data_IF_708632071500
#
_entry.id   IF_708632071500
#
_cell.length_a   1.000
_cell.length_b   1.000
_cell.length_c   1.000
_cell.angle_alpha   90.00
_cell.angle_beta   90.00
_cell.angle_gamma   90.00
#
_symmetry.space_group_name_H-M   'P 1'
#
loop_
_entity.id
_entity.type
_entity.pdbx_description
1 polymer ?
#
# COMPACT_ATOMS: atom_id res chain seq x y z
N UNK A 1 2.31 -23.39 4.54
CA UNK A 1 1.41 -22.16 4.55
C UNK A 1 2.18 -21.23 4.23
N UNK A 2 3.50 -20.61 4.32
CA UNK A 2 3.99 -19.29 3.89
C UNK A 2 4.32 -20.06 2.74
N UNK A 3 5.33 -21.19 2.48
CA UNK A 3 5.50 -21.46 1.22
C UNK A 3 4.52 -21.64 0.07
N UNK A 4 3.27 -21.89 0.69
CA UNK A 4 2.32 -22.54 -0.30
C UNK A 4 1.15 -21.09 -0.41
N UNK A 5 1.64 -20.08 -0.20
CA UNK A 5 0.85 -18.75 -0.10
C UNK A 5 -0.26 -18.38 0.68
N UNK A 6 -0.74 -19.45 1.35
CA UNK A 6 -2.06 -19.37 1.90
C UNK A 6 -2.63 -18.51 3.10
N UNK A 7 -1.52 -18.34 3.89
CA UNK A 7 -1.45 -17.31 4.83
C UNK A 7 0.00 -17.43 6.11
N UNK A 8 0.18 -15.78 6.28
CA UNK A 8 1.19 -15.30 6.61
C UNK A 8 2.46 -14.97 5.75
N UNK A 9 3.30 -14.76 6.16
CA UNK A 9 4.43 -13.67 5.09
C UNK A 9 5.92 -14.58 5.94
N UNK A 10 6.64 -14.66 5.37
CA UNK A 10 8.50 -14.90 5.76
C UNK A 10 8.50 -14.09 7.01
N UNK A 11 8.07 -12.67 7.01
CA UNK A 11 8.53 -12.10 8.23
C UNK A 11 8.26 -12.41 9.51
N UNK A 12 6.56 -13.17 9.45
CA UNK A 12 6.09 -13.66 10.55
C UNK A 12 6.67 -14.85 10.58
N UNK A 13 7.19 -15.41 10.13
CA UNK A 13 7.83 -16.59 9.86
C UNK A 13 9.34 -16.58 10.92
N UNK A 14 9.88 -15.90 10.37
CA UNK A 14 11.22 -15.13 11.31
C UNK A 14 10.95 -14.52 12.25
N UNK A 15 9.96 -13.85 12.81
CA UNK A 15 9.43 -13.62 14.37
C UNK A 15 9.49 -14.63 14.95
N UNK A 16 8.13 -15.43 14.43
CA UNK A 16 8.32 -16.94 15.42
C UNK A 16 9.35 -17.37 15.69
N UNK A 17 10.23 -17.77 14.73
CA UNK A 17 11.44 -18.75 14.83
C UNK A 17 12.66 -18.10 14.93
N UNK A 18 12.74 -16.99 14.70
CA UNK A 18 14.56 -16.95 14.82
C UNK A 18 14.43 -15.17 16.02
N UNK A 19 13.96 -14.05 15.11
CA UNK A 19 14.12 -13.02 16.37
C UNK A 19 12.75 -11.77 15.91
N UNK A 20 12.04 -11.45 16.78
CA UNK A 20 11.65 -9.66 16.09
C UNK A 20 11.96 -8.64 15.34
N UNK A 21 13.01 -8.31 16.21
CA UNK A 21 14.43 -7.76 15.66
C UNK A 21 14.01 -6.49 16.21
N UNK A 22 14.52 -5.15 15.57
CA UNK A 22 14.43 -3.74 15.81
C UNK A 22 12.75 -3.19 15.40
N UNK A 23 12.15 -2.79 16.75
CA UNK A 23 10.86 -1.85 16.95
C UNK A 23 11.11 -0.35 16.33
N UNK A 24 10.53 0.00 15.41
CA UNK A 24 10.58 1.26 15.16
C UNK A 24 9.24 1.99 14.80
N UNK A 25 9.21 3.20 15.14
CA UNK A 25 7.93 4.01 15.27
C UNK A 25 8.34 5.30 14.07
N UNK A 26 7.45 5.67 13.28
CA UNK A 26 7.66 6.39 12.49
C UNK A 26 8.90 6.22 11.29
N UNK A 27 9.15 5.01 10.96
CA UNK A 27 10.95 4.82 10.79
C UNK A 27 11.60 5.18 11.49
N UNK A 28 11.64 5.69 13.10
CA UNK A 28 12.73 5.43 13.80
C UNK A 28 12.80 4.59 14.74
N UNK A 29 13.83 4.48 15.91
CA UNK A 29 13.78 4.18 17.10
C UNK A 29 12.95 3.93 18.15
N UNK A 30 12.41 3.21 18.79
CA UNK A 30 12.08 4.01 19.86
C UNK A 30 12.30 5.30 20.88
N UNK A 31 11.23 6.79 20.73
CA UNK A 31 11.24 7.66 21.66
C UNK A 31 12.31 7.54 22.72
N UNK A 32 12.41 8.53 23.37
CA UNK A 32 13.67 8.86 24.53
C UNK A 32 12.19 9.92 24.89
N UNK A 33 12.17 9.82 26.29
CA UNK A 33 11.73 10.93 27.42
C UNK A 33 12.35 11.67 27.64
N UNK A 34 11.97 12.96 28.10
CA UNK A 34 13.05 14.28 28.79
C UNK A 34 14.09 13.71 29.64
N UNK A 35 14.30 12.75 30.66
CA UNK A 35 15.02 12.23 31.28
C UNK A 35 16.18 11.62 30.51
N UNK A 36 16.02 11.24 29.13
CA UNK A 36 16.74 10.38 28.23
C UNK A 36 16.77 8.61 28.22
N UNK A 37 15.52 8.38 28.93
CA UNK A 37 14.95 6.97 29.14
C UNK A 37 14.10 6.74 27.64
N UNK A 38 14.26 5.72 27.67
CA UNK A 38 12.94 4.72 27.33
C UNK A 38 12.00 3.77 28.13
N UNK A 39 12.09 3.21 28.84
CA UNK A 39 11.65 2.75 29.84
C UNK A 39 11.78 3.40 31.49
N UNK A 40 11.56 3.22 32.09
CA UNK A 40 12.30 3.38 33.61
C UNK A 40 13.33 2.36 33.91
N UNK A 41 13.00 1.18 33.59
CA UNK A 41 13.96 0.26 33.73
C UNK A 41 15.29 0.78 33.11
N UNK A 42 15.41 1.34 32.26
CA UNK A 42 16.87 1.71 31.37
C UNK A 42 17.41 2.85 32.08
N UNK A 43 18.74 2.78 32.56
CA UNK A 43 19.68 4.11 32.57
C UNK A 43 19.19 5.05 31.54
N UNK A 44 19.53 6.16 31.81
CA UNK A 44 19.43 7.48 31.17
C UNK A 44 20.24 7.15 29.75
N UNK A 45 19.98 7.37 28.25
CA UNK A 45 21.07 7.66 27.45
C UNK A 45 21.63 6.12 27.18
N UNK A 46 20.96 4.87 27.64
CA UNK A 46 21.74 3.74 27.59
C UNK A 46 22.18 3.77 26.06
N UNK A 47 23.29 3.12 25.61
CA UNK A 47 23.87 2.41 24.50
C UNK A 47 23.32 1.28 24.33
N UNK A 48 22.77 0.63 24.94
CA UNK A 48 22.33 -1.14 24.50
C UNK A 48 21.27 -0.64 23.81
N UNK A 49 21.52 -1.55 22.85
CA UNK A 49 20.35 -2.20 21.38
C UNK A 49 18.97 -2.24 22.10
N UNK A 50 19.06 -2.85 23.13
CA UNK A 50 17.46 -3.66 23.96
C UNK A 50 16.92 -2.14 24.20
N UNK A 51 17.81 -1.40 25.01
CA UNK A 51 16.90 -0.05 25.31
C UNK A 51 16.61 1.18 24.24
N UNK A 52 16.88 0.37 23.24
CA UNK A 52 16.72 1.64 22.11
C UNK A 52 15.34 0.45 20.77
N UNK A 53 14.67 -0.56 21.64
CA UNK A 53 13.83 -1.28 20.74
C UNK A 53 14.36 -2.30 20.15
N UNK A 54 15.52 -2.97 20.25
CA UNK A 54 15.66 -3.78 19.92
C UNK A 54 15.46 -5.11 20.70
N UNK A 55 14.47 -6.39 19.74
CA UNK A 55 14.44 -7.62 20.38
C UNK A 55 14.67 -8.66 20.27
N UNK A 56 15.60 -8.76 20.75
CA UNK A 56 16.51 -9.83 20.47
C UNK A 56 15.75 -11.65 20.71
N UNK A 57 14.56 -11.13 21.13
CA UNK A 57 13.88 -12.54 21.49
C UNK A 57 12.61 -13.17 20.44
N UNK A 58 12.29 -14.23 20.81
CA UNK A 58 11.02 -15.02 19.29
C UNK A 58 10.00 -15.23 20.18
N UNK A 59 8.75 -15.58 19.52
CA UNK A 59 7.69 -15.23 20.11
C UNK A 59 7.52 -17.13 20.65
N UNK A 60 8.17 -17.74 20.02
CA UNK A 60 8.28 -19.53 20.36
C UNK A 60 8.79 -19.77 21.73
N UNK A 61 9.61 -18.64 22.08
CA UNK A 61 10.32 -19.11 23.17
C UNK A 61 9.70 -17.49 24.56
N UNK A 62 8.88 -16.85 24.07
CA UNK A 62 8.46 -15.65 24.33
C UNK A 62 9.42 -14.35 24.82
N UNK A 63 8.61 -13.07 25.03
CA UNK A 63 9.67 -12.17 24.81
C UNK A 63 9.67 -11.60 26.34
N UNK A 64 10.49 -10.31 26.94
CA UNK A 64 10.55 -10.01 28.32
C UNK A 64 9.35 -8.69 28.12
N UNK A 65 9.36 -8.29 29.42
CA UNK A 65 8.19 -7.43 29.08
C UNK A 65 8.25 -6.35 29.19
N UNK A 66 9.92 -5.82 28.68
CA UNK A 66 9.81 -4.57 28.10
C UNK A 66 10.16 -4.45 26.55
N UNK A 67 10.42 -5.58 26.02
CA UNK A 67 10.63 -5.93 24.80
C UNK A 67 9.08 -6.34 24.08
N UNK A 68 7.99 -6.48 25.10
CA UNK A 68 6.50 -7.16 24.77
C UNK A 68 6.16 -5.23 24.69
N UNK A 69 6.07 -4.25 25.35
CA UNK A 69 6.22 -3.23 25.47
C UNK A 69 6.06 -2.50 24.36
N UNK A 70 7.69 -2.06 23.90
CA UNK A 70 8.10 -1.91 22.78
C UNK A 70 7.38 -2.63 21.14
N UNK A 71 7.16 -3.44 21.08
CA UNK A 71 6.18 -4.19 20.17
C UNK A 71 4.95 -3.88 20.35
N UNK A 72 4.11 -3.76 21.35
CA UNK A 72 3.23 -2.80 21.72
C UNK A 72 3.03 -1.55 21.12
N UNK A 73 3.90 -1.08 20.93
CA UNK A 73 4.12 0.86 20.70
C UNK A 73 4.04 0.38 19.31
N UNK A 74 4.66 -0.14 18.46
CA UNK A 74 5.04 -0.65 16.91
C UNK A 74 3.35 -1.48 16.62
N UNK A 75 3.12 -2.21 17.38
CA UNK A 75 2.19 -2.80 16.77
C UNK A 75 0.19 -1.71 16.86
N UNK A 76 0.53 -0.90 18.25
CA UNK A 76 -0.41 0.50 18.51
C UNK A 76 -0.47 1.49 17.20
N UNK A 77 0.94 1.81 16.70
CA UNK A 77 1.01 3.01 15.68
C UNK A 77 0.29 1.88 14.32
N UNK A 78 0.96 1.01 14.02
CA UNK A 78 0.67 0.29 12.75
C UNK A 78 -1.54 0.47 12.73
N UNK A 79 -2.12 -0.06 14.21
CA UNK A 79 -3.34 -0.25 14.51
C UNK A 79 -4.27 1.15 13.86
N UNK A 80 -3.50 2.25 14.65
CA UNK A 80 -3.69 3.95 13.73
C UNK A 80 -3.57 4.77 12.98
N UNK A 81 -2.77 3.99 12.62
CA UNK A 81 -2.44 4.02 10.87
C UNK A 81 -3.24 3.66 10.26
N UNK A 82 -3.63 2.29 10.43
CA UNK A 82 -4.84 1.35 9.58
C UNK A 82 -6.16 1.90 9.56
N UNK A 83 -6.22 2.34 10.91
CA UNK A 83 -7.76 3.06 11.21
C UNK A 83 -8.14 4.31 10.76
N UNK A 84 -6.91 5.16 10.35
CA UNK A 84 -6.90 6.62 9.85
C UNK A 84 -7.03 6.62 8.06
N UNK A 85 -6.04 5.61 7.39
CA UNK A 85 -6.14 5.20 5.99
C UNK A 85 -7.49 4.97 6.02
N UNK A 86 -8.02 4.28 6.43
CA UNK A 86 -9.40 3.68 5.83
C UNK A 86 -10.51 4.78 6.07
N UNK A 87 -10.98 5.73 7.07
CA UNK A 87 -11.59 6.46 7.45
C UNK A 87 -11.02 7.61 5.80
N UNK A 88 -9.84 8.03 6.01
CA UNK A 88 -9.62 9.33 4.88
C UNK A 88 -10.21 8.25 3.08
N UNK A 89 -9.52 7.15 3.09
CA UNK A 89 -9.56 6.61 1.98
C UNK A 89 -11.34 6.12 1.44
N UNK A 90 -12.24 5.96 2.22
CA UNK A 90 -13.22 6.01 2.00
C UNK A 90 -14.04 6.74 1.81
N UNK A 91 -14.27 8.28 2.67
CA UNK A 91 -14.36 9.55 2.35
C UNK A 91 -14.02 10.07 1.00
N UNK A 92 -12.75 9.75 0.35
CA UNK A 92 -12.75 9.93 -1.04
C UNK A 92 -13.37 9.00 -1.46
N UNK A 93 -13.21 7.79 -1.72
CA UNK A 93 -13.83 6.67 -2.47
C UNK A 93 -15.24 7.34 -2.55
N UNK A 94 -15.95 7.74 -1.72
CA UNK A 94 -17.15 8.21 -1.94
C UNK A 94 -17.13 9.13 -3.11
N UNK A 95 -16.84 10.19 -2.63
CA UNK A 95 -16.73 11.66 -3.27
C UNK A 95 -16.48 11.26 -4.89
N UNK A 96 -15.42 10.40 -5.52
CA UNK A 96 -15.09 9.76 -6.61
C UNK A 96 -16.35 9.32 -7.37
N UNK A 97 -16.50 8.52 -6.40
CA UNK A 97 -17.96 7.28 -6.83
C UNK A 97 -19.15 7.96 -7.53
N UNK A 98 -19.28 9.17 -6.71
CA UNK A 98 -20.60 10.60 -6.53
C UNK A 98 -20.08 11.43 -7.96
N UNK A 99 -18.60 11.29 -8.10
CA UNK A 99 -18.40 12.20 -9.70
C UNK A 99 -19.06 11.35 -10.68
N UNK A 100 -18.29 9.87 -10.39
CA UNK A 100 -18.39 9.05 -11.50
C UNK A 100 -19.53 8.44 -12.37
N UNK A 101 -20.66 7.94 -11.39
CA UNK A 101 -21.19 6.97 -11.15
C UNK A 101 -22.40 7.03 -12.46
N UNK A 102 -22.43 8.54 -12.72
CA UNK A 102 -23.23 8.81 -13.94
C UNK A 102 -22.49 8.73 -15.64
N UNK A 103 -21.29 8.61 -15.47
CA UNK A 103 -20.56 8.83 -16.56
C UNK A 103 -20.30 7.45 -17.15
N UNK A 104 -20.74 7.92 -18.59
CA UNK A 104 -21.17 6.47 -19.37
C UNK A 104 -20.82 6.75 -20.98
N UNK A 105 -20.10 5.42 -21.66
CA UNK A 105 -20.25 6.08 -22.94
C UNK A 105 -21.07 5.79 -23.95
N UNK A 106 -21.36 6.70 -24.86
CA UNK A 106 -22.92 6.99 -25.65
C UNK A 106 -22.64 6.50 -26.88
N UNK A 107 -23.50 5.79 -27.39
CA UNK A 107 -23.60 5.12 -28.59
C UNK A 107 -22.62 5.93 -30.04
N UNK A 108 -22.48 7.46 -29.52
CA UNK A 108 -21.42 8.14 -30.66
C UNK A 108 -20.28 8.32 -30.04
N UNK A 109 -20.05 7.13 -29.50
CA UNK A 109 -18.17 6.96 -29.16
C UNK A 109 -17.85 8.31 -28.03
N UNK A 110 -18.83 9.33 -27.69
CA UNK A 110 -18.77 10.14 -26.42
C UNK A 110 -18.62 9.81 -25.17
N UNK A 111 -18.22 10.22 -24.02
CA UNK A 111 -18.57 10.13 -22.47
C UNK A 111 -19.01 11.39 -22.11
N UNK A 112 -20.16 10.46 -21.55
CA UNK A 112 -21.61 11.96 -20.90
C UNK A 112 -21.89 11.96 -19.58
N UNK A 113 -22.03 13.04 -19.08
CA UNK A 113 -22.56 12.41 -17.61
C UNK A 113 -24.52 12.34 -17.91
N UNK A 114 -24.93 12.44 -16.53
CA UNK A 114 -26.78 11.67 -16.16
C UNK A 114 -27.25 13.21 -17.21
N UNK A 115 -26.68 14.56 -17.08
CA UNK A 115 -27.14 15.71 -17.74
C UNK A 115 -27.10 15.42 -19.65
N UNK A 116 -26.81 14.47 -19.74
CA UNK A 116 -25.83 14.69 -21.42
C UNK A 116 -24.49 15.21 -21.79
N UNK A 117 -24.17 16.38 -20.54
CA UNK A 117 -23.16 16.97 -20.67
C UNK A 117 -22.01 15.91 -21.99
N UNK A 118 -21.04 16.75 -22.71
CA UNK A 118 -19.91 15.69 -22.99
C UNK A 118 -18.82 16.04 -21.76
N UNK A 119 -18.25 15.27 -21.66
CA UNK A 119 -16.82 15.03 -20.51
C UNK A 119 -15.69 14.75 -21.54
N UNK A 120 -15.75 14.17 -22.02
CA UNK A 120 -14.83 13.51 -23.27
C UNK A 120 -15.62 13.17 -24.56
N UNK A 121 -14.49 13.47 -25.76
CA UNK A 121 -15.36 13.39 -27.03
C UNK A 121 -15.31 12.27 -27.82
N UNK A 122 -13.53 11.61 -26.93
CA UNK A 122 -13.69 9.72 -27.21
C UNK A 122 -13.12 9.25 -25.94
N UNK A 123 -13.86 8.40 -25.47
CA UNK A 123 -12.92 7.72 -23.89
C UNK A 123 -11.71 7.14 -24.02
N UNK A 124 -10.71 7.60 -23.28
CA UNK A 124 -9.46 7.57 -23.31
C UNK A 124 -8.90 7.98 -24.99
N UNK A 125 -8.95 9.12 -25.44
CA UNK A 125 -8.86 9.90 -26.79
C UNK A 125 -8.46 8.59 -27.53
N UNK A 126 -8.64 7.54 -27.25
CA UNK A 126 -8.03 5.97 -28.41
C UNK A 126 -9.50 5.20 -27.81
N UNK A 127 -10.26 5.22 -27.46
CA UNK A 127 -11.19 4.10 -27.36
C UNK A 127 -10.89 2.77 -26.87
N UNK A 128 -9.89 3.10 -26.12
CA UNK A 128 -9.80 1.51 -25.87
C UNK A 128 -10.14 1.58 -24.06
N UNK A 129 -10.54 0.19 -23.79
CA UNK A 129 -11.28 -0.17 -22.51
C UNK A 129 -9.38 -1.15 -22.18
N UNK A 130 -8.74 -0.73 -20.95
CA UNK A 130 -7.25 -1.09 -20.79
C UNK A 130 -8.05 -2.35 -19.76
N UNK A 131 -8.85 -2.18 -19.10
CA UNK A 131 -9.50 -3.61 -18.51
C UNK A 131 -9.62 -4.66 -18.93
N UNK A 132 -9.89 -4.28 -20.46
CA UNK A 132 -10.92 -5.90 -21.33
C UNK A 132 -9.62 -6.01 -22.28
N UNK A 133 -8.51 -4.93 -22.46
CA UNK A 133 -7.65 -5.17 -23.55
C UNK A 133 -6.23 -6.25 -22.79
N UNK A 134 -6.36 -7.54 -23.13
CA UNK A 134 -5.64 -8.66 -22.19
C UNK A 134 -4.11 -8.14 -23.12
N UNK A 135 -3.95 -7.26 -23.92
CA UNK A 135 -2.32 -6.67 -24.43
C UNK A 135 -1.62 -5.94 -23.53
N UNK A 136 -2.38 -5.35 -22.75
CA UNK A 136 -1.71 -4.72 -21.75
C UNK A 136 -0.88 -5.06 -20.96
N UNK A 137 -1.22 -6.41 -20.37
CA UNK A 137 -0.48 -7.03 -19.11
C UNK A 137 0.54 -7.80 -19.07
N UNK A 138 0.60 -7.69 -20.39
CA UNK A 138 1.95 -8.90 -20.24
C UNK A 138 3.25 -7.76 -21.24
N UNK A 139 4.50 -7.11 -20.88
CA UNK A 139 5.30 -6.26 -21.46
C UNK A 139 5.69 -6.72 -22.63
N UNK A 140 5.65 -8.06 -23.18
CA UNK A 140 5.94 -8.79 -24.54
C UNK A 140 4.81 -8.59 -25.25
N UNK A 141 3.50 -8.48 -25.41
CA UNK A 141 2.27 -8.34 -25.83
C UNK A 141 2.23 -6.59 -26.22
N UNK A 142 2.28 -5.97 -25.14
CA UNK A 142 1.94 -4.42 -25.46
C UNK A 142 2.86 -4.19 -26.28
N UNK A 143 4.27 -4.42 -26.60
CA UNK A 143 5.01 -4.39 -27.64
C UNK A 143 4.47 -4.72 -29.39
N UNK A 144 3.93 -5.97 -29.04
CA UNK A 144 3.61 -6.67 -30.41
C UNK A 144 2.31 -5.89 -30.60
N UNK A 145 1.20 -5.31 -29.50
CA UNK A 145 0.35 -4.81 -29.72
C UNK A 145 0.37 -3.23 -30.94
N UNK A 146 1.37 -2.40 -30.09
CA UNK A 146 1.59 -1.51 -30.62
C UNK A 146 2.48 -1.63 -32.64
N UNK A 147 3.30 -2.84 -32.43
CA UNK A 147 3.72 -3.04 -33.67
C UNK A 147 2.91 -2.91 -34.43
N UNK A 148 1.55 -4.13 -34.42
CA UNK A 148 0.97 -4.78 -35.38
C UNK A 148 -0.26 -3.44 -35.34
N UNK A 149 -0.43 -2.45 -34.65
CA UNK A 149 -1.49 -1.30 -34.87
C UNK A 149 -0.80 0.13 -35.43
N UNK A 150 0.45 0.08 -35.30
CA UNK A 150 1.25 1.31 -35.69
C UNK A 150 1.09 2.07 -36.67
N UNK A 151 0.17 1.32 -37.63
CA UNK A 151 -0.26 2.09 -38.77
C UNK A 151 -1.08 2.65 -38.55
N UNK A 152 -2.24 2.43 -38.18
CA UNK A 152 -3.38 2.54 -37.42
C UNK A 152 -3.59 3.36 -36.66
N UNK A 153 -3.13 3.89 -36.12
CA UNK A 153 -2.70 4.53 -34.58
C UNK A 153 -2.33 5.73 -35.05
N UNK A 154 -1.10 5.41 -36.28
CA UNK A 154 -0.38 6.69 -36.96
C UNK A 154 -1.62 7.57 -37.96
N UNK A 155 -2.55 6.99 -38.83
CA UNK A 155 -3.72 7.22 -39.49
C UNK A 155 -4.23 8.29 -38.36
N UNK A 156 -4.74 7.74 -37.30
CA UNK A 156 -5.66 8.64 -36.65
C UNK A 156 -5.31 9.48 -35.81
N UNK A 157 -4.23 9.59 -35.47
CA UNK A 157 -3.31 10.56 -34.66
C UNK A 157 -2.03 10.96 -35.69
N UNK A 158 -2.36 11.61 -37.06
CA UNK A 158 -1.17 12.10 -37.83
C UNK A 158 -0.89 13.38 -36.22
N UNK A 159 1.02 13.47 -36.91
CA UNK A 159 1.80 14.08 -35.94
C UNK A 159 1.74 15.34 -36.26
#
# INVERSE_FOLDING_TARGET
MVTTGAKGSMVNQSQVSCQLGQQALEGRRVPRMSSGRTLPSFAPYDPNPRADGFIADRFLTGVRPQEYYFHCMAGREGLVDTAVKTSRSGYLQRCLVKHLEELKVSYDHTVRDGEGGVVQFLYGEDGIDPTKAAHLDCESRTFQFLARNHKSLKKRYPA
#
